data_IF_423377290297
#
_entry.id   IF_423377290297
#
_cell.length_a   1.000
_cell.length_b   1.000
_cell.length_c   1.000
_cell.angle_alpha   90.00
_cell.angle_beta   90.00
_cell.angle_gamma   90.00
#
_symmetry.space_group_name_H-M   'P 1'
#
loop_
_entity.id
_entity.type
_entity.pdbx_description
1 polymer ?
2 non-polymer ?
3 non-polymer ?
4 water ?
#
# COMPACT_ATOMS: atom_id res chain seq x y z
N UNK A 2 -6.42 10.60 21.12
CA UNK A 2 -4.93 10.35 21.16
C UNK A 2 -4.35 9.34 20.10
N UNK A 3 -4.91 8.15 19.97
CA UNK A 3 -4.45 7.23 18.92
C UNK A 3 -5.15 7.50 17.58
N UNK A 4 -4.46 7.22 16.48
CA UNK A 4 -4.98 7.55 15.15
C UNK A 4 -4.56 6.55 14.07
N UNK A 5 -5.52 6.11 13.25
CA UNK A 5 -5.28 5.27 12.09
C UNK A 5 -5.61 6.04 10.82
N UNK A 6 -4.91 5.74 9.73
CA UNK A 6 -5.13 6.42 8.47
C UNK A 6 -5.13 5.49 7.25
N UNK A 7 -6.05 5.76 6.33
CA UNK A 7 -6.18 4.99 5.10
C UNK A 7 -6.04 5.88 3.89
N UNK A 8 -5.20 5.44 2.95
CA UNK A 8 -5.01 6.16 1.64
C UNK A 8 -5.94 5.58 0.57
N UNK A 9 -6.36 6.40 -0.41
CA UNK A 9 -7.28 5.99 -1.48
C UNK A 9 -8.57 5.44 -0.90
N UNK A 10 -9.13 6.17 0.07
CA UNK A 10 -10.17 5.59 0.92
C UNK A 10 -11.59 6.07 0.64
N UNK A 11 -11.80 6.72 -0.51
CA UNK A 11 -13.12 7.25 -0.89
C UNK A 11 -14.02 6.22 -1.55
N UNK A 12 -13.44 5.12 -2.03
CA UNK A 12 -14.20 4.03 -2.66
C UNK A 12 -13.41 2.71 -2.57
N UNK A 13 -14.02 1.63 -3.06
CA UNK A 13 -13.37 0.32 -3.12
C UNK A 13 -12.98 -0.30 -1.78
N UNK A 14 -11.91 -1.08 -1.81
CA UNK A 14 -11.37 -1.69 -0.59
C UNK A 14 -10.93 -0.67 0.49
N UNK A 15 -10.35 0.47 0.08
CA UNK A 15 -9.92 1.50 1.03
C UNK A 15 -11.03 2.06 1.88
N UNK A 16 -12.18 2.32 1.26
CA UNK A 16 -13.39 2.68 1.95
C UNK A 16 -13.82 1.59 2.93
N UNK A 17 -13.81 0.32 2.48
CA UNK A 17 -14.16 -0.81 3.40
C UNK A 17 -13.19 -0.91 4.63
N UNK A 18 -11.90 -0.62 4.40
CA UNK A 18 -10.91 -0.63 5.47
C UNK A 18 -11.18 0.52 6.44
N UNK A 19 -11.48 1.72 5.92
CA UNK A 19 -11.75 2.92 6.74
C UNK A 19 -12.97 2.61 7.64
N UNK A 20 -14.03 2.04 7.05
CA UNK A 20 -15.23 1.61 7.80
C UNK A 20 -14.91 0.66 8.93
N UNK A 21 -14.17 -0.39 8.65
CA UNK A 21 -13.83 -1.38 9.65
C UNK A 21 -12.91 -0.87 10.76
N UNK A 22 -11.98 0.02 10.39
CA UNK A 22 -11.18 0.69 11.43
C UNK A 22 -12.02 1.59 12.35
N UNK A 23 -13.01 2.28 11.77
CA UNK A 23 -14.00 3.05 12.56
C UNK A 23 -14.69 2.13 13.57
N UNK A 24 -14.97 0.90 13.17
CA UNK A 24 -15.61 -0.06 14.09
C UNK A 24 -14.64 -0.72 15.07
N UNK A 25 -13.39 -0.92 14.67
CA UNK A 25 -12.49 -1.82 15.43
C UNK A 25 -11.28 -1.14 16.06
N UNK A 26 -10.89 0.04 15.56
CA UNK A 26 -9.70 0.72 16.04
C UNK A 26 -10.05 1.66 17.22
N UNK A 27 -9.34 1.52 18.34
CA UNK A 27 -9.51 2.37 19.53
C UNK A 27 -8.80 3.71 19.32
N UNK A 28 -9.47 4.67 18.69
CA UNK A 28 -8.85 5.96 18.37
C UNK A 28 -9.56 6.55 17.17
N UNK A 29 -9.02 7.65 16.64
CA UNK A 29 -9.64 8.29 15.47
C UNK A 29 -9.24 7.60 14.18
N UNK A 30 -10.13 7.67 13.19
CA UNK A 30 -9.81 7.16 11.86
C UNK A 30 -9.79 8.34 10.91
N UNK A 31 -8.70 8.50 10.16
CA UNK A 31 -8.62 9.55 9.13
C UNK A 31 -8.78 8.87 7.74
N UNK A 32 -9.90 9.15 7.11
CA UNK A 32 -10.11 8.76 5.72
C UNK A 32 -9.46 9.81 4.84
N UNK A 33 -8.61 9.36 3.92
CA UNK A 33 -7.97 10.30 3.04
C UNK A 33 -8.31 9.97 1.60
N UNK A 34 -8.27 11.00 0.74
CA UNK A 34 -8.57 10.92 -0.70
C UNK A 34 -7.87 12.08 -1.42
N UNK A 35 -7.53 11.87 -2.69
CA UNK A 35 -6.96 12.91 -3.55
C UNK A 35 -8.05 13.85 -4.07
N UNK A 36 -9.27 13.32 -4.23
CA UNK A 36 -10.41 14.12 -4.73
C UNK A 36 -11.16 14.44 -3.44
N UNK A 37 -11.13 15.71 -3.03
CA UNK A 37 -11.79 16.15 -1.78
C UNK A 37 -13.32 15.96 -1.82
N UNK A 38 -13.94 16.22 -2.97
CA UNK A 38 -15.38 16.05 -3.07
C UNK A 38 -15.75 14.56 -2.85
N UNK A 39 -14.99 13.67 -3.49
CA UNK A 39 -15.13 12.22 -3.29
C UNK A 39 -14.83 11.79 -1.86
N UNK A 40 -13.76 12.35 -1.28
CA UNK A 40 -13.39 12.02 0.11
C UNK A 40 -14.44 12.42 1.15
N UNK A 41 -14.95 13.63 0.99
CA UNK A 41 -15.95 14.14 1.94
C UNK A 41 -17.30 13.45 1.77
N UNK A 42 -17.65 13.10 0.52
CA UNK A 42 -18.85 12.30 0.25
C UNK A 42 -18.75 10.93 0.93
N UNK A 43 -17.56 10.32 0.92
CA UNK A 43 -17.32 9.02 1.59
C UNK A 43 -17.43 9.12 3.11
N UNK A 44 -16.84 10.19 3.66
CA UNK A 44 -16.98 10.55 5.09
C UNK A 44 -18.46 10.70 5.50
N UNK A 45 -19.23 11.45 4.72
CA UNK A 45 -20.68 11.60 4.93
C UNK A 45 -21.45 10.28 4.87
N UNK A 46 -21.03 9.39 3.97
CA UNK A 46 -21.60 8.07 3.83
C UNK A 46 -21.42 7.23 5.12
N UNK A 47 -20.20 7.20 5.65
CA UNK A 47 -19.88 6.56 6.92
C UNK A 47 -20.54 7.28 8.09
N UNK A 48 -20.57 8.61 8.07
CA UNK A 48 -21.40 9.36 9.03
C UNK A 48 -22.89 8.99 9.05
N UNK A 49 -23.44 8.68 7.88
CA UNK A 49 -24.85 8.31 7.74
C UNK A 49 -25.09 6.93 8.36
N UNK A 50 -24.04 6.10 8.35
CA UNK A 50 -24.06 4.83 9.06
C UNK A 50 -24.00 4.99 10.59
N UNK A 51 -23.62 6.19 11.07
CA UNK A 51 -23.40 6.42 12.50
C UNK A 51 -21.93 6.40 12.93
N UNK A 52 -21.02 6.39 11.97
CA UNK A 52 -19.58 6.41 12.23
C UNK A 52 -18.99 7.82 12.23
N UNK A 53 -17.75 7.95 12.73
CA UNK A 53 -17.14 9.25 12.92
C UNK A 53 -15.71 9.42 12.35
N UNK A 54 -15.49 9.07 11.06
CA UNK A 54 -14.12 9.29 10.57
C UNK A 54 -13.85 10.80 10.41
N UNK A 55 -12.56 11.13 10.43
CA UNK A 55 -12.09 12.44 10.04
C UNK A 55 -11.60 12.40 8.61
N UNK A 56 -11.62 13.57 7.96
CA UNK A 56 -11.08 13.66 6.63
C UNK A 56 -9.79 14.48 6.56
N UNK A 57 -8.86 14.03 5.72
CA UNK A 57 -7.73 14.84 5.28
C UNK A 57 -7.46 14.55 3.79
N UNK A 58 -7.20 15.59 3.01
CA UNK A 58 -6.81 15.38 1.62
C UNK A 58 -5.46 14.64 1.55
N UNK A 59 -5.29 13.78 0.55
CA UNK A 59 -3.97 13.19 0.34
C UNK A 59 -3.87 12.67 -1.09
N UNK A 60 -2.98 13.27 -1.89
CA UNK A 60 -2.61 12.66 -3.17
C UNK A 60 -1.17 12.14 -2.98
N UNK A 61 -1.02 10.82 -3.04
CA UNK A 61 0.29 10.21 -2.72
C UNK A 61 1.36 10.54 -3.80
N UNK A 62 0.90 11.00 -4.97
CA UNK A 62 1.82 11.46 -6.04
C UNK A 62 2.42 12.85 -5.86
N UNK A 63 1.89 13.58 -4.86
CA UNK A 63 2.24 14.93 -4.54
C UNK A 63 2.95 15.01 -3.17
N UNK A 64 4.26 15.22 -3.21
CA UNK A 64 5.07 15.26 -2.01
C UNK A 64 4.63 16.34 -0.98
N UNK A 65 4.21 17.50 -1.46
CA UNK A 65 3.66 18.54 -0.59
C UNK A 65 2.39 18.08 0.12
N UNK A 66 1.60 17.25 -0.56
CA UNK A 66 0.38 16.64 0.03
C UNK A 66 0.75 15.63 1.13
N UNK A 67 1.72 14.77 0.85
CA UNK A 67 2.20 13.80 1.86
C UNK A 67 2.69 14.56 3.10
N UNK A 68 3.49 15.60 2.87
CA UNK A 68 4.07 16.39 3.98
C UNK A 68 3.08 17.22 4.74
N UNK A 69 2.07 17.78 4.06
CA UNK A 69 0.95 18.41 4.76
C UNK A 69 0.22 17.41 5.66
N UNK A 70 0.05 16.18 5.21
CA UNK A 70 -0.63 15.15 6.04
C UNK A 70 0.25 14.84 7.26
N UNK A 71 1.55 14.70 7.01
CA UNK A 71 2.54 14.43 8.05
C UNK A 71 2.48 15.47 9.15
N UNK A 72 2.47 16.73 8.73
CA UNK A 72 2.42 17.88 9.64
C UNK A 72 1.13 17.89 10.45
N UNK A 73 0.00 17.71 9.77
CA UNK A 73 -1.29 17.55 10.45
C UNK A 73 -1.26 16.45 11.57
N UNK A 74 -0.73 15.27 11.23
CA UNK A 74 -0.64 14.14 12.16
C UNK A 74 0.28 14.46 13.35
N UNK A 75 1.44 15.04 13.11
CA UNK A 75 2.32 15.45 14.22
C UNK A 75 1.64 16.47 15.14
N UNK A 76 0.91 17.43 14.55
CA UNK A 76 0.32 18.52 15.34
C UNK A 76 -0.84 18.04 16.22
N UNK A 77 -1.72 17.23 15.62
CA UNK A 77 -2.98 16.83 16.21
C UNK A 77 -2.87 15.64 17.14
N UNK A 78 -2.00 14.71 16.79
CA UNK A 78 -1.89 13.46 17.52
C UNK A 78 -0.49 13.17 18.03
N UNK A 79 0.49 13.98 17.62
CA UNK A 79 1.90 13.74 17.92
C UNK A 79 2.50 12.60 17.13
N UNK A 80 1.80 12.13 16.10
CA UNK A 80 2.28 11.07 15.22
C UNK A 80 1.14 10.21 14.69
N UNK A 81 1.49 8.98 14.38
CA UNK A 81 0.57 8.04 13.75
C UNK A 81 0.72 6.65 14.36
N UNK A 82 -0.42 5.96 14.59
CA UNK A 82 -0.41 4.56 15.07
C UNK A 82 -0.58 3.52 13.97
N UNK A 83 -1.42 3.79 12.98
CA UNK A 83 -1.72 2.81 11.90
C UNK A 83 -1.71 3.54 10.55
N UNK A 84 -0.98 2.98 9.58
CA UNK A 84 -0.97 3.51 8.23
C UNK A 84 -1.32 2.38 7.26
N UNK A 85 -2.39 2.56 6.50
CA UNK A 85 -2.75 1.60 5.47
C UNK A 85 -2.51 2.29 4.12
N UNK A 86 -1.46 1.85 3.42
CA UNK A 86 -1.15 2.33 2.07
C UNK A 86 -1.94 1.49 1.05
N UNK A 87 -3.16 1.93 0.78
CA UNK A 87 -4.12 1.25 -0.09
C UNK A 87 -4.14 1.84 -1.51
N UNK A 88 -3.91 3.16 -1.64
CA UNK A 88 -3.97 3.79 -2.94
C UNK A 88 -3.15 3.05 -4.00
N UNK A 89 -3.74 2.81 -5.17
CA UNK A 89 -3.08 2.22 -6.32
C UNK A 89 -3.83 2.52 -7.59
N UNK A 90 -3.15 2.31 -8.71
CA UNK A 90 -3.77 2.36 -10.04
C UNK A 90 -3.43 1.11 -10.85
N UNK A 91 -4.30 0.78 -11.81
CA UNK A 91 -4.04 -0.25 -12.80
C UNK A 91 -4.76 0.21 -14.03
N UNK A 92 -4.03 0.35 -15.14
CA UNK A 92 -4.63 0.92 -16.34
C UNK A 92 -5.05 -0.18 -17.29
N UNK A 93 -6.34 -0.23 -17.62
CA UNK A 93 -6.87 -1.18 -18.59
C UNK A 93 -6.88 -0.59 -20.02
N UNK A 94 -7.21 -1.42 -21.01
CA UNK A 94 -7.19 -1.01 -22.43
C UNK A 94 -8.24 0.06 -22.80
N UNK A 95 -9.13 0.41 -21.86
CA UNK A 95 -10.11 1.50 -22.05
C UNK A 95 -9.48 2.87 -21.78
N UNK A 96 -8.25 2.82 -21.24
CA UNK A 96 -7.39 3.98 -21.00
C UNK A 96 -6.15 3.75 -21.88
N UNK A 97 -6.30 4.02 -23.20
CA UNK A 97 -5.25 3.69 -24.20
C UNK A 97 -4.03 4.58 -24.07
N UNK A 98 -2.89 3.95 -23.95
CA UNK A 98 -1.63 4.66 -23.70
C UNK A 98 -0.49 3.77 -24.12
N UNK A 99 0.62 4.37 -24.58
CA UNK A 99 1.79 3.53 -24.89
C UNK A 99 2.31 2.79 -23.65
N UNK A 100 2.92 1.64 -23.90
CA UNK A 100 3.35 0.74 -22.82
C UNK A 100 4.35 1.39 -21.83
N UNK A 101 5.28 2.19 -22.35
CA UNK A 101 6.25 2.87 -21.50
C UNK A 101 5.62 3.92 -20.56
N UNK A 102 4.60 4.64 -21.03
CA UNK A 102 3.76 5.50 -20.19
C UNK A 102 2.94 4.68 -19.15
N UNK A 103 2.33 3.59 -19.56
CA UNK A 103 1.62 2.73 -18.63
C UNK A 103 2.59 2.30 -17.53
N UNK A 104 3.81 1.89 -17.93
CA UNK A 104 4.81 1.45 -16.96
C UNK A 104 5.20 2.57 -16.00
N UNK A 105 5.52 3.72 -16.57
CA UNK A 105 5.89 4.90 -15.78
C UNK A 105 4.79 5.38 -14.79
N UNK A 106 3.54 5.45 -15.26
CA UNK A 106 2.50 5.98 -14.42
C UNK A 106 2.04 4.96 -13.37
N UNK A 107 2.00 3.68 -13.71
CA UNK A 107 1.70 2.61 -12.73
C UNK A 107 2.76 2.55 -11.61
N UNK A 108 4.06 2.56 -11.95
CA UNK A 108 5.11 2.58 -10.89
C UNK A 108 5.15 3.91 -10.13
N UNK A 109 4.87 5.02 -10.82
CA UNK A 109 4.80 6.33 -10.14
C UNK A 109 3.91 6.27 -8.89
N UNK A 110 2.67 5.84 -9.04
CA UNK A 110 1.78 5.74 -7.86
C UNK A 110 2.09 4.50 -7.00
N UNK A 111 1.99 3.32 -7.59
CA UNK A 111 2.00 2.09 -6.79
C UNK A 111 3.30 1.87 -6.07
N UNK A 112 4.42 2.15 -6.73
CA UNK A 112 5.70 1.98 -6.06
C UNK A 112 6.31 3.27 -5.46
N UNK A 113 6.60 4.25 -6.31
CA UNK A 113 7.33 5.43 -5.87
C UNK A 113 6.54 6.27 -4.88
N UNK A 114 5.25 6.46 -5.12
CA UNK A 114 4.38 7.17 -4.15
C UNK A 114 4.23 6.45 -2.80
N UNK A 115 3.98 5.14 -2.86
CA UNK A 115 3.86 4.29 -1.68
C UNK A 115 5.15 4.37 -0.85
N UNK A 116 6.29 4.28 -1.53
CA UNK A 116 7.60 4.48 -0.92
C UNK A 116 7.76 5.86 -0.27
N UNK A 117 7.38 6.92 -0.97
CA UNK A 117 7.42 8.30 -0.40
C UNK A 117 6.49 8.42 0.85
N UNK A 118 5.29 7.85 0.78
CA UNK A 118 4.43 7.70 1.97
C UNK A 118 5.16 7.03 3.17
N UNK A 119 5.83 5.93 2.91
CA UNK A 119 6.52 5.22 3.99
C UNK A 119 7.68 6.04 4.59
N UNK A 120 8.44 6.72 3.75
CA UNK A 120 9.62 7.47 4.20
C UNK A 120 9.24 8.76 4.95
N UNK A 121 8.17 9.42 4.51
CA UNK A 121 7.69 10.62 5.17
C UNK A 121 6.98 10.32 6.47
N UNK A 122 6.32 9.17 6.55
CA UNK A 122 5.47 8.88 7.69
C UNK A 122 5.98 7.87 8.73
N UNK A 123 6.89 6.98 8.34
CA UNK A 123 7.51 6.05 9.31
C UNK A 123 8.15 6.77 10.49
N UNK A 124 8.88 7.92 10.25
CA UNK A 124 9.46 8.63 11.41
C UNK A 124 8.47 9.13 12.45
N UNK A 125 7.24 9.38 12.03
CA UNK A 125 6.16 9.77 12.96
C UNK A 125 5.30 8.57 13.47
N UNK A 126 5.60 7.35 13.05
CA UNK A 126 4.91 6.18 13.60
C UNK A 126 5.28 6.03 15.10
N UNK A 127 4.25 5.90 15.93
CA UNK A 127 4.41 5.70 17.38
C UNK A 127 4.84 4.23 17.70
N UNK A 128 5.43 3.97 18.89
CA UNK A 128 5.71 2.58 19.29
C UNK A 128 4.44 1.71 19.20
N UNK A 129 4.65 0.45 18.79
CA UNK A 129 3.58 -0.57 18.54
C UNK A 129 2.65 -0.19 17.39
N UNK A 130 3.14 0.68 16.50
CA UNK A 130 2.36 1.11 15.34
C UNK A 130 2.42 0.03 14.27
N UNK A 131 1.50 0.09 13.32
CA UNK A 131 1.47 -0.89 12.21
C UNK A 131 1.35 -0.19 10.88
N UNK A 132 2.09 -0.72 9.90
CA UNK A 132 2.03 -0.24 8.52
C UNK A 132 1.56 -1.41 7.65
N UNK A 133 0.54 -1.17 6.85
CA UNK A 133 -0.03 -2.18 5.96
C UNK A 133 0.05 -1.61 4.54
N UNK A 134 0.89 -2.26 3.72
CA UNK A 134 1.04 -1.89 2.30
C UNK A 134 0.23 -2.86 1.47
N UNK A 135 -0.87 -2.39 0.88
CA UNK A 135 -1.71 -3.25 0.02
C UNK A 135 -0.96 -3.58 -1.26
N UNK A 136 -0.67 -4.85 -1.43
CA UNK A 136 -0.02 -5.31 -2.64
C UNK A 136 -1.07 -6.13 -3.39
N UNK A 137 -0.65 -7.24 -3.98
CA UNK A 137 -1.50 -8.12 -4.78
C UNK A 137 -0.74 -9.46 -4.94
N UNK A 138 -1.48 -10.53 -5.01
CA UNK A 138 -0.93 -11.85 -5.36
C UNK A 138 -0.34 -11.86 -6.77
N UNK A 139 -0.76 -10.92 -7.63
CA UNK A 139 -0.11 -10.73 -8.93
C UNK A 139 1.38 -10.47 -8.82
N UNK A 140 1.83 -9.97 -7.68
CA UNK A 140 3.27 -9.72 -7.52
C UNK A 140 4.07 -11.05 -7.62
N UNK A 141 3.45 -12.16 -7.20
CA UNK A 141 4.08 -13.51 -7.27
C UNK A 141 4.22 -14.00 -8.68
N UNK A 142 3.14 -13.85 -9.45
CA UNK A 142 3.11 -14.19 -10.86
C UNK A 142 4.17 -13.36 -11.60
N UNK A 143 4.28 -12.07 -11.25
CA UNK A 143 5.29 -11.16 -11.83
C UNK A 143 6.68 -11.67 -11.51
N UNK A 144 6.91 -12.04 -10.24
CA UNK A 144 8.18 -12.62 -9.83
C UNK A 144 8.54 -13.85 -10.65
N UNK A 145 7.57 -14.76 -10.82
CA UNK A 145 7.79 -15.98 -11.56
C UNK A 145 8.09 -15.69 -13.03
N UNK A 146 7.56 -14.58 -13.56
CA UNK A 146 7.78 -14.17 -14.95
C UNK A 146 9.06 -13.31 -15.18
N UNK A 147 9.77 -12.99 -14.11
CA UNK A 147 11.13 -12.44 -14.19
C UNK A 147 12.16 -13.50 -14.62
N UNK A 148 13.19 -13.09 -15.39
CA UNK A 148 14.34 -13.96 -15.65
C UNK A 148 14.93 -14.44 -14.31
N UNK A 149 15.64 -15.56 -14.32
CA UNK A 149 16.27 -16.05 -13.08
C UNK A 149 17.17 -15.00 -12.39
N UNK A 150 17.94 -14.26 -13.20
CA UNK A 150 18.79 -13.16 -12.69
C UNK A 150 18.02 -12.10 -11.87
N UNK A 151 16.88 -11.65 -12.40
CA UNK A 151 16.01 -10.70 -11.67
C UNK A 151 15.38 -11.25 -10.41
N UNK A 152 14.88 -12.48 -10.49
CA UNK A 152 14.36 -13.18 -9.33
C UNK A 152 15.35 -13.19 -8.13
N UNK A 153 16.61 -13.49 -8.42
CA UNK A 153 17.69 -13.60 -7.42
C UNK A 153 17.91 -12.24 -6.75
N UNK A 154 17.87 -11.17 -7.57
CA UNK A 154 17.98 -9.80 -7.11
C UNK A 154 16.83 -9.38 -6.17
N UNK A 155 15.57 -9.68 -6.54
CA UNK A 155 14.39 -9.33 -5.71
C UNK A 155 14.28 -10.20 -4.47
N UNK A 156 14.70 -11.45 -4.60
CA UNK A 156 14.56 -12.44 -3.54
C UNK A 156 15.58 -12.25 -2.41
N UNK A 157 16.73 -11.64 -2.72
CA UNK A 157 17.85 -11.56 -1.75
C UNK A 157 17.52 -10.72 -0.51
N UNK A 158 17.76 -11.29 0.66
CA UNK A 158 17.62 -10.61 1.93
C UNK A 158 18.47 -9.35 2.05
N UNK A 159 19.59 -9.29 1.32
CA UNK A 159 20.51 -8.13 1.42
C UNK A 159 20.16 -6.88 0.55
N UNK A 160 19.18 -7.03 -0.34
CA UNK A 160 18.68 -5.95 -1.16
C UNK A 160 18.33 -4.73 -0.30
N UNK A 161 18.87 -3.59 -0.69
CA UNK A 161 18.63 -2.34 -0.02
C UNK A 161 17.50 -1.57 -0.68
N UNK A 162 17.03 -0.53 0.01
CA UNK A 162 16.00 0.31 -0.54
C UNK A 162 16.52 0.92 -1.85
N UNK A 163 17.76 1.43 -1.83
CA UNK A 163 18.42 2.01 -3.00
C UNK A 163 18.54 1.05 -4.16
N UNK A 164 18.97 -0.20 -3.91
CA UNK A 164 18.99 -1.25 -4.94
C UNK A 164 17.57 -1.44 -5.52
N UNK A 165 16.54 -1.47 -4.66
CA UNK A 165 15.17 -1.70 -5.14
C UNK A 165 14.66 -0.55 -6.01
N UNK A 166 14.81 0.67 -5.51
CA UNK A 166 14.49 1.88 -6.27
C UNK A 166 15.11 1.85 -7.66
N UNK A 167 16.38 1.52 -7.72
CA UNK A 167 17.10 1.44 -8.98
C UNK A 167 16.54 0.38 -9.94
N UNK A 168 16.11 -0.76 -9.39
CA UNK A 168 15.49 -1.82 -10.21
C UNK A 168 14.15 -1.41 -10.81
N UNK A 169 13.33 -0.74 -10.00
CA UNK A 169 12.03 -0.23 -10.41
C UNK A 169 12.23 0.81 -11.48
N UNK A 170 13.22 1.69 -11.25
CA UNK A 170 13.60 2.71 -12.22
C UNK A 170 14.07 2.07 -13.55
N UNK A 171 14.85 1.00 -13.43
CA UNK A 171 15.32 0.22 -14.57
C UNK A 171 14.18 -0.36 -15.42
N UNK A 172 13.14 -0.93 -14.76
CA UNK A 172 11.94 -1.42 -15.47
C UNK A 172 11.37 -0.31 -16.34
N UNK A 173 11.07 0.83 -15.75
CA UNK A 173 10.54 1.97 -16.50
C UNK A 173 11.46 2.35 -17.68
N UNK A 174 12.76 2.52 -17.44
CA UNK A 174 13.70 2.90 -18.51
C UNK A 174 13.73 1.89 -19.63
N UNK A 175 13.79 0.60 -19.26
CA UNK A 175 13.80 -0.53 -20.18
C UNK A 175 12.54 -0.53 -21.08
N UNK A 176 11.37 -0.21 -20.50
CA UNK A 176 10.15 -0.03 -21.31
C UNK A 176 10.27 1.17 -22.28
N UNK A 177 10.82 2.30 -21.82
CA UNK A 177 11.10 3.46 -22.72
C UNK A 177 12.00 3.08 -23.88
N UNK A 178 13.01 2.24 -23.60
CA UNK A 178 13.95 1.83 -24.61
C UNK A 178 13.54 0.57 -25.33
N UNK A 179 12.37 0.04 -25.01
CA UNK A 179 11.80 -1.08 -25.76
C UNK A 179 12.66 -2.32 -25.68
N UNK A 180 13.27 -2.53 -24.51
CA UNK A 180 14.13 -3.69 -24.27
C UNK A 180 13.71 -4.46 -22.99
N UNK A 181 12.51 -4.17 -22.44
CA UNK A 181 12.14 -4.81 -21.16
C UNK A 181 12.09 -6.36 -21.21
N UNK A 182 11.68 -6.95 -22.34
CA UNK A 182 11.71 -8.42 -22.46
C UNK A 182 13.13 -9.02 -22.48
N UNK A 183 14.01 -8.43 -23.28
CA UNK A 183 15.42 -8.83 -23.36
C UNK A 183 16.06 -8.73 -21.99
N UNK A 184 15.66 -7.72 -21.23
CA UNK A 184 16.25 -7.49 -19.94
C UNK A 184 15.64 -8.37 -18.84
N UNK A 185 14.74 -9.27 -19.19
CA UNK A 185 14.25 -10.26 -18.25
C UNK A 185 13.01 -9.87 -17.45
N UNK A 186 12.37 -8.75 -17.80
CA UNK A 186 11.14 -8.27 -17.10
C UNK A 186 9.85 -9.00 -17.56
N UNK A 187 8.82 -9.09 -16.68
CA UNK A 187 7.51 -9.53 -17.20
C UNK A 187 6.79 -8.40 -17.95
N UNK A 188 5.63 -8.73 -18.54
CA UNK A 188 4.83 -7.73 -19.30
C UNK A 188 3.81 -6.92 -18.52
N UNK A 189 3.65 -7.18 -17.22
CA UNK A 189 2.67 -6.47 -16.40
C UNK A 189 3.31 -5.42 -15.50
N UNK A 190 3.17 -4.10 -15.87
CA UNK A 190 3.60 -3.00 -14.99
C UNK A 190 2.90 -3.00 -13.65
N UNK A 191 1.64 -3.39 -13.61
CA UNK A 191 0.98 -3.53 -12.31
C UNK A 191 1.67 -4.61 -11.45
N UNK A 192 1.90 -5.79 -12.03
CA UNK A 192 2.56 -6.85 -11.29
C UNK A 192 3.94 -6.47 -10.80
N UNK A 193 4.74 -5.81 -11.64
CA UNK A 193 6.09 -5.32 -11.28
C UNK A 193 6.02 -4.29 -10.13
N UNK A 194 5.09 -3.31 -10.23
CA UNK A 194 4.84 -2.30 -9.16
C UNK A 194 4.49 -2.97 -7.82
N UNK A 195 3.62 -3.98 -7.85
CA UNK A 195 3.25 -4.70 -6.63
C UNK A 195 4.41 -5.53 -6.07
N UNK A 196 5.23 -6.08 -6.96
CA UNK A 196 6.42 -6.77 -6.51
C UNK A 196 7.29 -5.79 -5.74
N UNK A 197 7.48 -4.60 -6.32
CA UNK A 197 8.15 -3.51 -5.63
C UNK A 197 7.53 -3.22 -4.29
N UNK A 198 6.20 -3.10 -4.21
CA UNK A 198 5.56 -2.85 -2.89
C UNK A 198 5.88 -3.98 -1.88
N UNK A 199 5.74 -5.23 -2.33
CA UNK A 199 6.09 -6.42 -1.51
C UNK A 199 7.52 -6.35 -1.00
N UNK A 200 8.48 -6.11 -1.91
CA UNK A 200 9.88 -6.12 -1.53
C UNK A 200 10.20 -4.89 -0.65
N UNK A 201 9.64 -3.72 -0.99
CA UNK A 201 9.79 -2.54 -0.14
C UNK A 201 9.35 -2.84 1.32
N UNK A 202 8.26 -3.60 1.46
CA UNK A 202 7.76 -4.02 2.79
C UNK A 202 8.80 -4.83 3.63
N UNK A 203 9.47 -5.78 2.98
CA UNK A 203 10.56 -6.54 3.60
C UNK A 203 11.68 -5.60 4.03
N UNK A 204 12.04 -4.69 3.14
CA UNK A 204 13.11 -3.74 3.38
C UNK A 204 12.82 -2.79 4.53
N UNK A 205 11.61 -2.24 4.57
CA UNK A 205 11.21 -1.35 5.64
C UNK A 205 11.21 -2.06 7.00
N UNK A 206 10.76 -3.31 7.01
CA UNK A 206 10.86 -4.15 8.22
C UNK A 206 12.32 -4.36 8.68
N UNK A 207 13.24 -4.72 7.78
CA UNK A 207 14.68 -4.77 8.18
C UNK A 207 15.17 -3.42 8.75
N UNK A 208 14.72 -2.31 8.14
CA UNK A 208 15.18 -0.98 8.57
C UNK A 208 14.66 -0.66 9.97
N UNK A 209 13.41 -1.03 10.23
CA UNK A 209 12.80 -0.77 11.53
C UNK A 209 13.52 -1.60 12.61
N UNK A 210 13.81 -2.85 12.28
CA UNK A 210 14.54 -3.76 13.16
C UNK A 210 15.97 -3.28 13.42
N UNK A 211 16.57 -2.63 12.42
CA UNK A 211 17.87 -2.05 12.57
C UNK A 211 17.91 -0.81 13.46
N UNK A 212 17.04 0.16 13.20
CA UNK A 212 17.15 1.50 13.81
C UNK A 212 16.28 1.69 15.07
N UNK A 213 15.28 0.82 15.26
CA UNK A 213 14.27 1.07 16.33
C UNK A 213 13.48 -0.21 16.72
N UNK A 214 14.21 -1.29 16.98
CA UNK A 214 13.57 -2.58 17.19
C UNK A 214 12.64 -2.55 18.39
N UNK A 215 13.01 -1.82 19.46
CA UNK A 215 12.17 -1.74 20.66
C UNK A 215 10.83 -1.01 20.45
N UNK A 216 10.71 -0.19 19.41
CA UNK A 216 9.45 0.43 19.12
C UNK A 216 8.40 -0.63 18.69
N UNK A 217 8.86 -1.81 18.27
CA UNK A 217 7.93 -2.91 17.94
C UNK A 217 6.91 -2.51 16.84
N UNK A 218 7.39 -1.79 15.84
CA UNK A 218 6.51 -1.43 14.70
C UNK A 218 6.51 -2.63 13.74
N UNK A 219 5.32 -2.98 13.24
CA UNK A 219 5.17 -4.02 12.23
C UNK A 219 4.70 -3.49 10.87
N UNK A 220 5.47 -3.82 9.85
CA UNK A 220 5.20 -3.44 8.46
C UNK A 220 5.00 -4.77 7.70
N UNK A 221 3.84 -4.90 7.07
CA UNK A 221 3.55 -6.05 6.20
C UNK A 221 2.92 -5.62 4.88
N UNK A 222 3.17 -6.42 3.84
CA UNK A 222 2.42 -6.32 2.58
C UNK A 222 1.22 -7.28 2.61
N UNK A 223 0.16 -6.91 1.91
CA UNK A 223 -1.16 -7.53 2.06
C UNK A 223 -1.76 -7.73 0.67
N UNK A 224 -2.23 -8.95 0.40
CA UNK A 224 -3.10 -9.18 -0.75
C UNK A 224 -4.58 -9.30 -0.26
N UNK A 225 -5.47 -8.34 -0.60
CA UNK A 225 -6.89 -8.36 -0.17
C UNK A 225 -7.70 -9.46 -0.88
N UNK A 226 -7.04 -10.18 -1.78
CA UNK A 226 -7.56 -11.47 -2.25
C UNK A 226 -8.23 -11.24 -3.55
N UNK A 227 -8.49 -12.35 -4.28
CA UNK A 227 -9.25 -12.17 -5.52
C UNK A 227 -10.61 -11.60 -5.15
N UNK A 228 -11.00 -10.56 -5.85
CA UNK A 228 -12.34 -10.00 -5.71
C UNK A 228 -13.17 -10.62 -6.90
N UNK A 229 -14.49 -10.77 -6.76
CA UNK A 229 -15.30 -11.31 -7.85
C UNK A 229 -16.10 -10.26 -8.64
N UNK A 230 -16.10 -10.42 -9.96
CA UNK A 230 -16.82 -9.55 -10.89
C UNK A 230 -18.31 -9.84 -10.88
N UNK A 231 -19.12 -8.78 -10.82
CA UNK A 231 -20.60 -8.91 -10.96
C UNK A 231 -21.00 -8.89 -12.43
N UNK A 232 -22.29 -9.12 -12.68
CA UNK A 232 -22.85 -9.08 -14.04
C UNK A 232 -22.57 -7.79 -14.82
N UNK A 233 -22.51 -6.68 -14.09
CA UNK A 233 -22.26 -5.35 -14.70
C UNK A 233 -20.77 -4.98 -14.86
N UNK A 234 -19.88 -5.88 -14.44
CA UNK A 234 -18.43 -5.72 -14.66
C UNK A 234 -17.68 -5.23 -13.44
N UNK A 235 -18.43 -4.76 -12.44
CA UNK A 235 -17.87 -4.20 -11.22
C UNK A 235 -17.46 -5.28 -10.22
N UNK A 236 -16.59 -4.89 -9.28
CA UNK A 236 -16.20 -5.72 -8.15
C UNK A 236 -17.42 -5.88 -7.24
N UNK A 237 -17.81 -7.12 -6.95
CA UNK A 237 -19.01 -7.38 -6.13
C UNK A 237 -18.80 -6.79 -4.73
N UNK A 238 -19.85 -6.16 -4.17
CA UNK A 238 -19.70 -5.35 -2.94
C UNK A 238 -19.25 -6.17 -1.73
N UNK A 239 -19.77 -7.39 -1.64
CA UNK A 239 -19.49 -8.27 -0.53
C UNK A 239 -18.01 -8.63 -0.52
N UNK A 240 -17.47 -8.95 -1.69
CA UNK A 240 -16.09 -9.40 -1.79
C UNK A 240 -15.15 -8.21 -1.53
N UNK A 241 -15.67 -7.00 -1.79
CA UNK A 241 -14.94 -5.77 -1.57
C UNK A 241 -14.80 -5.50 -0.06
N UNK A 242 -15.89 -5.71 0.65
CA UNK A 242 -15.85 -5.65 2.11
C UNK A 242 -15.08 -6.80 2.77
N UNK A 243 -15.18 -7.98 2.18
CA UNK A 243 -14.38 -9.12 2.59
C UNK A 243 -12.86 -8.83 2.40
N UNK A 244 -12.56 -7.98 1.41
CA UNK A 244 -11.20 -7.59 1.05
C UNK A 244 -10.48 -6.82 2.13
N UNK A 245 -11.25 -6.07 2.94
CA UNK A 245 -10.75 -5.39 4.14
C UNK A 245 -10.24 -6.29 5.28
N UNK A 246 -10.62 -7.58 5.30
CA UNK A 246 -10.31 -8.47 6.44
C UNK A 246 -8.82 -8.62 6.80
N UNK A 247 -8.01 -9.03 5.85
CA UNK A 247 -6.56 -9.16 6.06
C UNK A 247 -5.85 -7.80 6.34
N UNK A 248 -6.14 -6.72 5.55
CA UNK A 248 -5.60 -5.41 5.94
C UNK A 248 -5.93 -5.01 7.38
N UNK A 249 -7.17 -5.26 7.83
CA UNK A 249 -7.56 -4.82 9.16
C UNK A 249 -6.89 -5.69 10.25
N UNK A 250 -6.86 -6.99 10.02
CA UNK A 250 -6.06 -7.88 10.84
C UNK A 250 -4.61 -7.41 11.05
N UNK A 251 -3.95 -7.01 9.97
CA UNK A 251 -2.52 -6.60 9.98
C UNK A 251 -2.35 -5.23 10.66
N UNK A 252 -3.38 -4.37 10.54
CA UNK A 252 -3.43 -3.05 11.17
C UNK A 252 -3.59 -3.16 12.68
N UNK A 253 -4.32 -4.19 13.13
CA UNK A 253 -4.69 -4.31 14.54
C UNK A 253 -3.97 -5.45 15.29
N UNK A 254 -2.82 -5.89 14.80
CA UNK A 254 -2.07 -6.94 15.47
C UNK A 254 -1.79 -6.48 16.90
N UNK A 255 -2.08 -7.34 17.91
CA UNK A 255 -1.86 -6.88 19.31
C UNK A 255 -0.44 -6.40 19.59
N UNK A 256 -0.26 -5.49 20.57
CA UNK A 256 1.04 -4.84 20.88
C UNK A 256 2.23 -5.78 21.11
N UNK A 257 1.94 -6.97 21.60
CA UNK A 257 2.97 -7.93 21.95
C UNK A 257 3.44 -8.79 20.76
N UNK A 258 2.73 -8.70 19.62
CA UNK A 258 3.06 -9.51 18.44
C UNK A 258 4.45 -9.16 17.91
N UNK A 259 5.19 -10.17 17.46
CA UNK A 259 6.51 -9.96 16.85
C UNK A 259 6.52 -10.51 15.41
N UNK A 260 5.41 -11.14 15.01
CA UNK A 260 5.22 -11.62 13.66
C UNK A 260 3.76 -11.32 13.22
N UNK A 261 3.45 -11.58 11.95
CA UNK A 261 4.16 -11.21 10.73
C UNK A 261 4.91 -9.88 10.77
N UNK A 262 6.18 -9.97 10.37
CA UNK A 262 7.01 -8.81 10.17
C UNK A 262 7.69 -8.83 8.81
N UNK A 263 7.39 -7.83 7.99
CA UNK A 263 7.99 -7.70 6.65
C UNK A 263 7.51 -8.74 5.66
N UNK A 264 6.41 -9.39 5.99
CA UNK A 264 5.86 -10.50 5.20
C UNK A 264 4.82 -10.02 4.18
N UNK A 265 4.54 -10.88 3.21
CA UNK A 265 3.43 -10.78 2.31
C UNK A 265 2.31 -11.71 2.88
N UNK A 266 1.15 -11.13 3.12
CA UNK A 266 0.08 -11.84 3.84
C UNK A 266 -1.22 -11.88 3.01
N UNK A 267 -1.80 -13.06 2.86
CA UNK A 267 -3.08 -13.23 2.17
C UNK A 267 -3.96 -14.16 3.00
N UNK A 268 -5.20 -13.72 3.27
CA UNK A 268 -6.12 -14.47 4.12
C UNK A 268 -5.48 -14.87 5.44
N UNK A 269 -4.80 -13.87 6.02
CA UNK A 269 -4.11 -13.96 7.31
C UNK A 269 -2.91 -14.90 7.33
N UNK A 270 -2.52 -15.42 6.18
CA UNK A 270 -1.42 -16.38 6.09
C UNK A 270 -0.23 -15.78 5.34
N UNK A 271 0.98 -16.03 5.82
CA UNK A 271 2.22 -15.60 5.14
C UNK A 271 2.42 -16.38 3.84
N UNK A 272 2.74 -15.62 2.77
CA UNK A 272 2.97 -16.15 1.43
C UNK A 272 4.47 -16.30 1.31
N UNK A 273 4.92 -17.49 0.95
CA UNK A 273 6.33 -17.76 0.85
C UNK A 273 6.70 -17.82 -0.62
N UNK A 274 7.63 -16.98 -1.04
CA UNK A 274 8.05 -17.00 -2.45
C UNK A 274 9.58 -17.08 -2.61
X LIG B 1 -10.01 1.16 -6.72
X LIG B 1 -11.42 0.80 -6.59
X LIG B 1 -9.53 1.26 -8.14
X LIG B 1 -9.71 2.53 -5.90
X LIG B 1 -8.36 2.98 -5.77
X LIG B 1 -8.33 4.09 -4.72
X LIG B 1 -7.03 4.59 -4.75
X LIG B 1 -9.27 5.25 -5.10
X LIG B 1 -9.78 5.83 -3.89
X LIG B 1 -8.34 6.20 -5.88
X LIG B 1 -8.78 7.57 -5.92
X LIG B 1 -7.07 5.98 -5.06
X LIG B 1 -5.89 6.54 -5.73
X LIG B 1 -5.37 6.26 -6.97
X LIG B 1 -4.29 7.07 -7.13
X LIG B 1 -4.17 7.89 -6.05
X LIG B 1 -3.29 8.92 -5.71
X LIG B 1 -2.29 9.30 -6.54
X LIG B 1 -3.44 9.52 -4.47
X LIG B 1 -4.45 9.18 -3.60
X LIG B 1 -5.34 8.19 -3.95
X LIG B 1 -5.18 7.56 -5.15
X LIG B 1 -9.05 0.08 -5.98
X LIG B 1 -9.47 -1.28 -5.20
X LIG B 1 -9.86 -2.31 -6.22
X LIG B 1 -10.36 -1.01 -4.01
X LIG B 1 -8.03 -1.69 -4.64
X LIG B 1 -7.50 -1.17 -3.43
X LIG B 1 -6.13 -1.83 -3.24
X LIG B 1 -6.23 -3.28 -3.27
X LIG B 1 -5.16 -1.44 -4.35
X LIG B 1 -3.89 -1.27 -3.77
X LIG B 1 -5.19 -2.62 -5.31
X LIG B 1 -3.98 -2.67 -6.05
X LIG B 1 -5.40 -3.79 -4.33
X LIG B 1 -6.00 -5.02 -4.87
X LIG B 1 -7.28 -5.02 -5.41
X LIG B 1 -7.89 -6.19 -5.90
X LIG B 1 -9.27 -6.15 -6.53
X LIG B 1 -9.70 -7.16 -7.43
X LIG B 1 -10.10 -5.14 -6.24
X LIG B 1 -7.17 -7.41 -5.81
X LIG B 1 -5.88 -7.41 -5.26
X LIG B 1 -5.30 -6.22 -4.78
X LIG B 1 -9.82 8.13 -7.05
X LIG B 1 -9.66 9.66 -7.05
X LIG B 1 -11.24 7.71 -6.71
X LIG B 1 -9.41 7.44 -8.35
X LIG C 1 -6.34 -0.33 -9.03
X LIG C 1 -6.01 0.20 -7.77
X LIG C 1 -7.19 -1.55 -8.73
X LIG C 1 -8.45 -1.44 -9.37
X LIG C 1 -6.45 -2.83 -9.06
X LIG C 1 -7.16 -3.90 -8.49
X LIG D 1 12.15 -13.80 0.09
X LIG D 1 12.62 -12.53 0.50
X LIG D 1 11.14 -14.27 1.13
X LIG D 1 11.77 -15.14 2.08
X LIG D 1 9.89 -14.79 0.45
X LIG D 1 9.24 -15.83 1.13
X LIG E 1 8.01 8.43 17.87
X LIG E 1 9.39 8.52 18.24
X LIG E 1 7.58 9.36 16.72
X LIG E 1 8.60 10.28 16.42
X LIG E 1 6.25 10.08 17.03
X LIG E 1 5.91 11.14 16.13
#
# INVERSE_FOLDING_TARGET
>A
GSRVALVTGANRGIGLAIARELCRQFSGDVVLTARDVARGQAAVQQLQAEGLSPRFHQLDIDDLQSIRALRDFLRKEYGGLNVLVNNAAVAFKSDDPMPFDIKAEMTLKTNFFATRNMCNELLPIMKPHGRVVNISSLQCLRAFENCSEDLQERFHSETLTEGDLVDLMKKFVEDTKNEVHEREGWPNSPYGVSKLGVTVLSRILARRLDEKRKADRILVNACCPGPVKTDMDGKDSIRTVEEGAETPVYLALLPPDATEPQGQLVHDKVVQNW
>B hetero
1 NAP PA O1A O2A O5B C5B C4B O4B C3B O3B C2B O2B C1B N9A C8A N7A C5A C6A N6A N1A C2A N3A C4A O3 PN O1N O2N O5D C5D C4D O4D C3D O3D C2D O2D C1D N1N C2N C3N C7N O7N N7N C4N C5N C6N P2B O1X O2X O3X
>C hetero
1 GOL C1 O1 C2 O2 C3 O3
>D hetero
1 GOL C1 O1 C2 O2 C3 O3
>E hetero
1 GOL C1 O1 C2 O2 C3 O3
#
